data_IF_921331403685
#
_entry.id   IF_921331403685
#
_cell.length_a   1.000
_cell.length_b   1.000
_cell.length_c   1.000
_cell.angle_alpha   90.00
_cell.angle_beta   90.00
_cell.angle_gamma   90.00
#
_symmetry.space_group_name_H-M   'P 1'
#
loop_
_entity.id
_entity.type
_entity.pdbx_description
1 polymer ?
#
# COMPACT_ATOMS: atom_id res chain seq x y z
N UNK A 1 31.33 20.80 21.76
CA UNK A 1 30.35 21.77 22.25
C UNK A 1 28.87 20.90 21.38
N UNK A 2 28.17 20.36 22.41
CA UNK A 2 27.34 19.73 22.44
C UNK A 2 25.79 20.43 22.07
N UNK A 3 25.41 20.61 20.72
CA UNK A 3 23.98 21.02 20.77
C UNK A 3 22.89 20.53 21.48
N UNK A 4 21.76 21.02 22.27
CA UNK A 4 21.09 20.41 23.33
C UNK A 4 19.94 19.77 22.40
N UNK A 5 19.86 18.30 22.22
CA UNK A 5 17.98 18.17 21.48
C UNK A 5 16.82 18.54 22.59
N UNK A 6 16.14 19.62 21.73
CA UNK A 6 15.27 19.99 22.47
C UNK A 6 13.99 19.02 22.63
N UNK A 7 14.41 18.53 23.86
CA UNK A 7 13.01 17.94 23.90
C UNK A 7 12.09 18.64 24.89
N UNK A 8 10.68 18.33 24.34
CA UNK A 8 9.73 18.90 24.77
C UNK A 8 9.65 18.13 25.92
N UNK A 9 8.98 19.48 27.21
CA UNK A 9 8.47 18.68 28.37
C UNK A 9 7.81 17.47 27.92
N UNK A 10 7.81 16.31 28.71
CA UNK A 10 7.05 14.95 29.19
C UNK A 10 5.86 15.95 29.52
N UNK A 11 4.12 16.13 28.70
CA UNK A 11 3.35 16.37 29.71
C UNK A 11 3.36 15.81 31.13
N UNK A 12 3.15 16.79 32.17
CA UNK A 12 2.68 15.45 33.36
C UNK A 12 1.72 15.36 33.76
N UNK A 13 0.38 15.70 32.96
CA UNK A 13 -0.91 15.26 33.33
C UNK A 13 -2.17 15.68 32.27
N UNK A 14 -3.35 15.18 32.79
CA UNK A 14 -3.97 15.83 31.29
C UNK A 14 -4.28 16.98 30.82
N UNK A 15 -4.13 16.99 29.43
CA UNK A 15 -4.45 17.98 28.49
C UNK A 15 -6.05 17.88 27.53
N UNK A 16 -6.62 19.23 27.41
CA UNK A 16 -7.61 19.17 26.44
C UNK A 16 -7.26 19.34 24.84
N UNK A 17 -7.21 18.65 24.35
CA UNK A 17 -6.76 19.07 22.93
C UNK A 17 -8.19 18.80 21.90
N UNK A 18 -7.87 19.56 20.98
CA UNK A 18 -8.99 19.96 19.49
C UNK A 18 -8.31 19.11 18.86
N UNK A 19 -7.08 19.27 18.50
CA UNK A 19 -5.90 18.69 17.43
C UNK A 19 -5.05 18.12 18.05
N UNK A 20 -4.21 17.43 17.57
CA UNK A 20 -2.85 17.12 17.73
C UNK A 20 -2.11 15.75 18.07
N UNK A 21 -1.35 15.93 18.77
CA UNK A 21 -1.19 14.22 18.95
C UNK A 21 -1.44 13.58 20.43
N UNK A 22 -2.05 12.23 20.36
CA UNK A 22 -2.31 11.70 21.59
C UNK A 22 -1.25 10.80 21.96
N UNK A 23 -1.30 10.74 23.43
CA UNK A 23 -0.29 10.34 23.99
C UNK A 23 -0.79 8.94 25.17
N UNK A 24 -2.09 9.08 25.36
CA UNK A 24 -2.90 8.50 26.36
C UNK A 24 -3.80 7.17 25.84
N UNK A 25 -3.88 6.68 25.89
CA UNK A 25 -4.44 4.86 25.75
C UNK A 25 -5.69 5.16 24.93
N UNK A 26 -6.20 4.43 23.99
CA UNK A 26 -7.56 4.58 23.32
C UNK A 26 -8.58 3.64 23.27
N UNK A 27 -8.09 2.62 24.53
CA UNK A 27 -9.20 1.32 24.97
C UNK A 27 -10.73 1.58 25.21
N UNK A 28 -10.78 3.16 25.96
CA UNK A 28 -12.06 3.60 26.35
C UNK A 28 -12.99 4.16 25.40
N UNK A 29 -12.39 4.40 23.70
CA UNK A 29 -12.81 4.52 22.36
C UNK A 29 -13.22 3.38 21.62
N UNK A 30 -12.94 2.08 22.23
CA UNK A 30 -12.84 0.99 21.09
C UNK A 30 -14.74 1.06 21.33
N UNK A 31 -15.36 0.06 20.57
CA UNK A 31 -15.16 0.27 18.80
C UNK A 31 -15.15 1.89 18.80
N UNK A 32 -14.36 1.96 16.75
CA UNK A 32 -14.33 3.02 16.30
C UNK A 32 -14.34 2.72 14.93
N UNK A 33 -14.70 3.71 14.12
CA UNK A 33 -13.76 3.92 12.98
C UNK A 33 -13.16 5.12 12.80
N UNK A 34 -11.66 4.98 11.91
CA UNK A 34 -10.53 5.63 11.65
C UNK A 34 -10.61 6.38 10.61
N UNK A 35 -10.68 7.56 10.28
CA UNK A 35 -10.48 8.17 8.68
C UNK A 35 -8.91 8.54 8.61
N UNK A 36 -7.86 7.49 8.40
CA UNK A 36 -6.67 8.60 8.80
C UNK A 36 -5.61 8.19 7.54
N UNK A 37 -4.66 9.04 7.23
CA UNK A 37 -3.31 8.53 6.55
C UNK A 37 -2.18 8.23 7.70
N UNK A 38 -1.81 6.80 7.06
CA UNK A 38 -0.43 6.20 7.87
C UNK A 38 0.96 7.33 7.38
N UNK A 39 1.58 7.38 8.95
CA UNK A 39 2.97 8.21 8.75
C UNK A 39 3.24 8.98 9.74
N UNK A 40 4.61 9.82 9.50
CA UNK A 40 5.35 10.37 10.87
C UNK A 40 4.07 11.79 11.04
N UNK A 41 3.20 11.50 11.48
CA UNK A 41 2.27 12.50 12.08
C UNK A 41 3.13 13.95 12.95
N UNK A 42 4.11 13.72 13.44
CA UNK A 42 5.13 14.28 14.00
C UNK A 42 5.75 15.89 12.91
N UNK A 43 5.77 15.36 11.58
CA UNK A 43 6.28 16.37 10.60
C UNK A 43 4.78 17.74 10.18
N UNK A 44 3.59 16.61 10.20
CA UNK A 44 2.15 17.12 10.20
C UNK A 44 1.87 18.28 11.17
N UNK A 45 2.30 17.75 12.60
CA UNK A 45 2.26 19.16 13.46
C UNK A 45 3.30 19.91 13.83
N UNK A 46 4.40 19.41 13.59
CA UNK A 46 5.48 20.20 13.64
C UNK A 46 5.39 22.03 13.04
N UNK A 47 4.62 21.98 11.97
CA UNK A 47 4.92 23.12 11.44
C UNK A 47 3.86 23.45 12.02
N UNK A 48 3.10 23.44 13.11
CA UNK A 48 1.78 24.16 13.77
C UNK A 48 2.19 25.90 14.11
N UNK A 49 2.72 26.43 13.01
CA UNK A 49 2.43 28.05 13.15
C UNK A 49 0.76 28.04 13.45
N UNK A 50 0.64 29.46 13.29
CA UNK A 50 -0.77 29.89 13.19
C UNK A 50 -1.64 29.78 11.90
N UNK A 51 -2.66 28.92 11.70
CA UNK A 51 -3.47 28.48 10.52
C UNK A 51 -3.60 27.03 9.95
N UNK A 52 -2.92 25.75 10.92
CA UNK A 52 -2.62 24.72 11.02
C UNK A 52 -3.07 24.09 11.74
N UNK A 53 -4.47 24.63 12.41
CA UNK A 53 -5.51 24.01 13.50
C UNK A 53 -6.15 23.40 12.70
N UNK A 54 -6.71 21.93 12.60
CA UNK A 54 -7.90 21.25 12.49
C UNK A 54 -8.25 20.41 13.29
N UNK A 55 -9.04 20.91 13.60
CA UNK A 55 -10.23 20.58 14.51
C UNK A 55 -11.08 18.95 13.87
N UNK A 56 -10.59 18.31 15.22
CA UNK A 56 -10.81 16.67 14.98
C UNK A 56 -9.73 15.73 14.39
N UNK A 57 -8.53 16.43 14.18
CA UNK A 57 -7.61 15.88 13.43
C UNK A 57 -6.60 15.49 14.79
N UNK A 58 -6.51 13.96 15.02
CA UNK A 58 -5.89 13.53 15.80
C UNK A 58 -4.86 12.80 15.32
N UNK A 59 -3.43 12.74 15.81
CA UNK A 59 -2.50 12.23 15.68
C UNK A 59 -2.25 10.67 16.63
N UNK A 60 -2.39 9.55 16.15
CA UNK A 60 -2.48 8.27 17.30
C UNK A 60 -1.48 7.43 17.15
N UNK A 61 -0.05 7.58 18.19
CA UNK A 61 0.80 6.95 18.37
C UNK A 61 0.36 5.32 18.89
N UNK A 62 -0.54 4.81 19.93
CA UNK A 62 -1.17 3.89 20.34
C UNK A 62 -1.44 2.49 19.76
N UNK A 63 -1.56 2.99 18.48
CA UNK A 63 -2.04 1.68 17.54
C UNK A 63 -0.81 1.53 16.81
N UNK A 64 0.60 1.90 17.26
CA UNK A 64 1.73 0.39 16.96
C UNK A 64 2.84 0.41 17.41
N UNK A 65 3.32 -0.98 17.45
CA UNK A 65 4.08 -1.33 18.37
C UNK A 65 5.47 -0.65 18.26
N UNK A 66 5.79 0.11 17.60
CA UNK A 66 6.61 1.05 17.15
C UNK A 66 6.87 2.51 17.14
N UNK A 67 7.52 2.89 18.25
CA UNK A 67 7.78 4.28 18.22
C UNK A 67 7.72 5.50 17.02
N UNK A 68 9.20 4.27 15.82
CA UNK A 68 9.59 4.63 14.64
C UNK A 68 8.66 3.95 13.72
N UNK A 69 8.01 3.09 13.57
CA UNK A 69 6.92 2.78 12.41
C UNK A 69 5.47 2.79 12.36
N UNK A 70 4.82 3.27 11.86
CA UNK A 70 3.26 3.70 11.73
C UNK A 70 2.33 4.60 12.50
N UNK A 71 2.43 5.61 12.68
CA UNK A 71 1.48 6.96 13.24
C UNK A 71 0.25 6.97 12.46
N UNK A 72 -0.75 7.29 13.00
CA UNK A 72 -1.83 7.53 12.85
C UNK A 72 -2.33 9.35 12.25
N UNK A 73 -2.52 9.73 11.47
CA UNK A 73 -3.15 11.22 11.42
C UNK A 73 -4.34 11.21 10.92
N UNK A 74 -5.51 11.17 11.66
CA UNK A 74 -6.94 11.24 11.06
C UNK A 74 -7.99 11.23 12.37
N UNK A 75 -9.29 11.01 11.49
CA UNK A 75 -10.60 11.34 11.98
C UNK A 75 -11.21 10.06 12.98
N UNK A 76 -11.11 10.30 14.47
CA UNK A 76 -12.01 8.93 15.17
C UNK A 76 -13.48 9.44 14.91
N UNK A 77 -14.11 8.32 14.66
CA UNK A 77 -15.46 8.30 14.27
C UNK A 77 -16.01 7.13 15.25
N UNK A 78 -16.23 7.11 16.80
CA UNK A 78 -17.03 5.93 17.98
C UNK A 78 -18.27 5.61 17.25
N UNK A 79 -18.26 3.97 17.22
CA UNK A 79 -19.22 3.75 17.10
C UNK A 79 -20.38 3.80 17.61
N UNK A 80 -20.38 4.19 18.98
CA UNK A 80 -21.42 5.36 19.91
C UNK A 80 -21.91 6.26 19.78
N UNK A 81 -21.39 7.04 18.52
CA UNK A 81 -22.02 8.47 18.22
C UNK A 81 -22.48 8.41 16.59
N UNK A 82 -22.98 6.52 16.07
CA UNK A 82 -23.69 6.01 14.57
C UNK A 82 -25.25 6.66 14.96
N UNK A 83 -26.03 7.48 14.69
CA UNK A 83 -27.12 8.25 14.95
C UNK A 83 -28.22 7.15 14.03
N UNK A 84 -27.26 6.12 13.21
CA UNK A 84 -28.61 4.87 12.34
C UNK A 84 -28.30 3.84 13.57
N UNK A 85 -29.37 3.29 13.70
CA UNK A 85 -29.16 1.57 14.89
C UNK A 85 -28.78 0.67 13.98
N UNK A 86 -28.99 0.66 12.75
CA UNK A 86 -29.46 -0.58 11.99
C UNK A 86 -27.62 -0.62 11.45
N UNK A 87 -26.86 0.67 11.31
CA UNK A 87 -25.64 0.37 11.06
C UNK A 87 -24.69 0.09 11.93
N UNK A 88 -25.32 0.68 13.24
CA UNK A 88 -24.61 0.49 14.44
C UNK A 88 -24.15 -0.41 14.68
N UNK A 89 -25.42 -1.44 14.78
CA UNK A 89 -25.40 -2.77 15.07
C UNK A 89 -24.93 -3.76 14.16
N UNK A 90 -25.28 -3.15 13.02
CA UNK A 90 -23.94 -4.30 12.02
C UNK A 90 -22.60 -4.40 12.16
N UNK A 91 -22.05 -2.85 12.43
CA UNK A 91 -20.58 -2.99 12.71
C UNK A 91 -20.49 -3.50 14.32
N UNK A 92 -21.19 -3.26 15.15
CA UNK A 92 -21.14 -3.97 16.64
C UNK A 92 -20.79 -5.43 16.34
N UNK A 93 -22.09 -5.89 15.60
CA UNK A 93 -22.05 -7.08 15.18
C UNK A 93 -20.69 -7.92 14.42
N UNK A 94 -20.67 -7.17 13.54
CA UNK A 94 -19.20 -7.80 12.65
C UNK A 94 -18.14 -7.86 13.67
N UNK A 95 -17.77 -6.68 15.00
CA UNK A 95 -17.01 -6.67 16.01
C UNK A 95 -16.51 -7.57 16.56
N UNK A 96 -18.03 -8.50 17.38
CA UNK A 96 -18.34 -9.78 18.37
C UNK A 96 -17.91 -10.80 17.30
N UNK A 97 -18.01 -10.80 16.01
CA UNK A 97 -17.95 -11.94 14.96
C UNK A 97 -16.47 -11.97 15.15
N UNK A 98 -15.37 -11.13 14.84
CA UNK A 98 -14.24 -10.99 14.61
C UNK A 98 -13.32 -11.56 16.22
N UNK A 99 -14.05 -10.60 17.04
CA UNK A 99 -14.05 -11.28 18.80
C UNK A 99 -13.74 -12.40 19.45
N UNK A 100 -15.44 -13.23 18.69
CA UNK A 100 -15.60 -14.54 19.33
C UNK A 100 -14.47 -15.69 18.92
N UNK A 101 -14.18 -16.46 20.03
CA UNK A 101 -13.77 -17.64 20.23
C UNK A 101 -14.14 -19.21 19.84
N UNK A 102 -14.64 -19.20 18.56
CA UNK A 102 -15.81 -20.28 18.21
C UNK A 102 -14.55 -20.95 17.06
N UNK A 103 -13.60 -21.13 16.98
CA UNK A 103 -13.01 -21.80 15.92
C UNK A 103 -13.37 -22.07 14.70
N UNK A 104 -14.21 -20.74 14.17
CA UNK A 104 -14.49 -20.43 12.78
C UNK A 104 -13.58 -20.24 11.86
N UNK A 105 -13.55 -20.33 10.40
CA UNK A 105 -12.29 -20.12 10.02
C UNK A 105 -12.75 -17.99 9.55
N UNK A 106 -11.84 -17.55 9.38
CA UNK A 106 -11.57 -16.13 9.31
C UNK A 106 -12.66 -15.93 7.65
N UNK A 107 -12.33 -16.78 6.80
CA UNK A 107 -13.27 -16.57 5.73
C UNK A 107 -14.50 -16.58 5.48
N UNK A 108 -15.57 -17.51 6.74
CA UNK A 108 -16.53 -17.84 7.13
C UNK A 108 -17.14 -16.20 8.02
N UNK A 109 -15.95 -15.71 8.85
CA UNK A 109 -16.52 -14.76 10.01
C UNK A 109 -16.88 -13.02 8.67
N UNK A 110 -16.03 -13.23 7.43
CA UNK A 110 -15.70 -12.47 6.89
C UNK A 110 -16.92 -12.61 5.90
N UNK A 111 -17.47 -13.53 5.47
CA UNK A 111 -18.71 -13.29 4.46
C UNK A 111 -19.61 -12.99 5.47
N UNK A 112 -19.86 -13.13 6.80
CA UNK A 112 -20.95 -13.47 7.66
C UNK A 112 -21.16 -11.85 7.77
N UNK A 113 -19.93 -10.91 8.22
CA UNK A 113 -19.82 -9.46 8.75
C UNK A 113 -20.14 -8.91 7.41
N UNK A 114 -19.95 -9.26 6.07
CA UNK A 114 -20.39 -8.83 4.92
C UNK A 114 -21.81 -8.82 4.59
N UNK A 115 -22.50 -9.64 4.66
CA UNK A 115 -24.17 -10.01 5.15
C UNK A 115 -24.63 -9.15 5.62
N UNK A 116 -23.88 -9.38 7.21
CA UNK A 116 -24.58 -8.11 7.94
C UNK A 116 -24.27 -6.65 7.28
N UNK A 117 -23.39 -6.07 7.21
CA UNK A 117 -22.75 -4.84 6.79
C UNK A 117 -23.54 -4.44 5.65
N UNK A 118 -23.80 -5.48 4.41
CA UNK A 118 -24.41 -5.27 3.27
C UNK A 118 -26.16 -5.12 3.75
N UNK A 119 -26.71 -5.91 4.54
CA UNK A 119 -28.00 -6.15 4.91
C UNK A 119 -29.02 -4.11 5.94
N UNK A 120 -27.74 -4.10 6.75
CA UNK A 120 -27.88 -2.44 7.36
C UNK A 120 -27.66 -1.38 6.24
N UNK A 121 -27.08 -1.75 4.78
CA UNK A 121 -26.70 -0.76 3.75
C UNK A 121 -25.43 0.26 4.58
N UNK A 122 -25.34 1.18 3.31
CA UNK A 122 -24.53 2.11 3.68
C UNK A 122 -23.10 1.75 2.79
N UNK A 123 -22.83 0.78 2.35
CA UNK A 123 -21.58 0.66 1.34
C UNK A 123 -20.35 0.28 2.06
N UNK A 124 -20.37 -0.25 3.38
CA UNK A 124 -18.96 -0.89 4.18
C UNK A 124 -18.76 -1.83 2.95
N UNK A 125 -18.18 -1.95 2.44
CA UNK A 125 -17.54 -3.21 1.87
C UNK A 125 -15.94 -3.71 2.69
N UNK A 126 -15.83 -5.00 3.35
CA UNK A 126 -14.67 -5.50 4.18
C UNK A 126 -13.77 -5.77 2.46
N UNK A 127 -12.56 -5.16 3.29
CA UNK A 127 -10.97 -5.73 2.24
C UNK A 127 -10.22 -7.08 2.41
N UNK A 128 -10.29 -7.67 1.67
CA UNK A 128 -10.02 -8.94 1.48
C UNK A 128 -8.80 -9.77 2.61
N UNK A 129 -7.85 -9.06 2.87
CA UNK A 129 -6.48 -9.38 3.53
C UNK A 129 -5.55 -8.99 4.75
N UNK A 130 -5.62 -9.45 5.48
CA UNK A 130 -4.97 -8.66 7.06
C UNK A 130 -5.06 -9.60 8.40
N UNK A 131 -3.92 -9.47 9.12
CA UNK A 131 -3.90 -9.72 10.57
C UNK A 131 -4.91 -8.93 11.21
N UNK A 132 -6.32 -9.70 11.40
CA UNK A 132 -7.08 -9.31 12.27
C UNK A 132 -6.69 -8.67 13.34
N UNK A 133 -5.77 -8.10 14.21
CA UNK A 133 -5.17 -8.01 15.38
C UNK A 133 -6.03 -6.48 16.07
N UNK A 134 -7.69 -6.61 16.47
CA UNK A 134 -8.49 -5.68 16.89
C UNK A 134 -8.45 -4.52 15.43
N UNK A 135 -8.09 -4.39 14.10
CA UNK A 135 -8.78 -3.86 13.35
C UNK A 135 -9.87 -4.39 12.00
N UNK A 136 -10.31 -4.24 11.36
CA UNK A 136 -10.80 -4.37 10.02
C UNK A 136 -10.60 -2.80 8.91
N UNK A 137 -10.23 -2.96 7.86
CA UNK A 137 -10.07 -2.31 6.80
C UNK A 137 -11.46 -2.13 5.43
N UNK A 138 -11.76 -1.00 5.71
CA UNK A 138 -12.92 -0.58 4.73
C UNK A 138 -12.85 -0.12 3.02
N UNK A 139 -13.42 -0.92 2.04
CA UNK A 139 -13.05 -0.03 0.47
C UNK A 139 -13.69 1.31 0.90
N UNK A 140 -12.97 1.70 -0.14
CA UNK A 140 -13.14 3.54 -0.23
C UNK A 140 -14.46 3.46 -1.79
N UNK A 141 -15.24 2.82 -1.58
CA UNK A 141 -16.48 2.87 -2.48
C UNK A 141 -17.07 4.13 -2.00
N UNK A 142 -17.58 4.91 -3.80
CA UNK A 142 -18.35 6.02 -3.18
C UNK A 142 -19.67 6.45 -1.95
N UNK A 143 -20.30 5.15 -2.08
CA UNK A 143 -21.22 5.04 -0.94
C UNK A 143 -21.01 5.37 0.57
N UNK A 144 -19.65 4.62 1.30
CA UNK A 144 -18.82 5.06 2.77
C UNK A 144 -18.82 6.35 2.77
N UNK A 145 -18.33 7.19 2.24
CA UNK A 145 -18.84 8.73 2.82
C UNK A 145 -19.78 9.46 2.82
N UNK A 146 -20.80 9.01 1.82
CA UNK A 146 -22.53 9.32 1.86
C UNK A 146 -23.25 8.53 3.53
N UNK A 147 -22.14 7.75 3.62
CA UNK A 147 -23.17 6.87 4.55
C UNK A 147 -22.31 7.52 6.04
N UNK A 148 -20.93 7.66 6.30
CA UNK A 148 -20.37 8.65 7.29
C UNK A 148 -20.76 10.23 7.68
N UNK A 149 -21.30 10.64 6.73
CA UNK A 149 -21.74 11.56 6.40
C UNK A 149 -23.43 11.73 6.84
N UNK A 150 -23.85 11.03 6.93
CA UNK A 150 -25.25 10.50 7.17
C UNK A 150 -25.64 10.02 8.79
N UNK A 151 -24.53 9.13 8.80
CA UNK A 151 -24.94 8.74 10.21
C UNK A 151 -23.60 8.36 11.16
N UNK A 152 -22.77 9.49 11.26
CA UNK A 152 -21.44 9.51 12.25
C UNK A 152 -21.56 11.02 12.19
N UNK A 153 -20.99 10.97 13.86
CA UNK A 153 -19.90 11.92 13.79
C UNK A 153 -18.31 11.55 14.81
N UNK A 154 -17.76 12.63 14.64
CA UNK A 154 -16.37 12.92 14.71
C UNK A 154 -15.85 13.01 15.44
N UNK A 155 -14.81 12.60 16.55
CA UNK A 155 -14.45 13.52 17.89
C UNK A 155 -13.96 14.44 17.60
N UNK A 156 -13.52 15.52 17.67
CA UNK A 156 -13.72 17.62 17.77
C UNK A 156 -13.09 17.83 19.12
N UNK A 157 -13.18 17.11 19.92
CA UNK A 157 -12.20 17.75 21.25
C UNK A 157 -12.41 16.85 22.11
N UNK A 158 -11.10 16.47 22.63
CA UNK A 158 -11.05 15.01 23.88
C UNK A 158 -10.12 15.87 24.83
N UNK A 159 -9.71 15.05 25.83
CA UNK A 159 -9.36 14.94 26.99
C UNK A 159 -8.03 13.82 27.28
N UNK A 160 -6.76 14.15 26.87
CA UNK A 160 -5.26 13.13 26.64
C UNK A 160 -4.69 13.15 27.71
N UNK A 161 -4.62 12.18 28.72
CA UNK A 161 -4.41 11.58 29.84
C UNK A 161 -3.10 10.72 29.17
N UNK A 162 -1.32 11.08 29.02
CA UNK A 162 -0.07 10.60 28.51
C UNK A 162 0.04 9.55 29.46
N UNK A 163 -0.69 9.25 31.49
CA UNK A 163 -0.69 8.05 32.24
C UNK A 163 -2.27 7.79 32.08
N UNK A 164 -2.83 7.57 31.50
CA UNK A 164 -4.02 7.29 31.58
C UNK A 164 -5.13 6.78 30.33
N UNK A 165 -6.17 7.39 30.13
CA UNK A 165 -6.81 7.22 29.24
C UNK A 165 -7.24 8.76 28.24
N UNK A 166 -7.39 8.17 26.98
CA UNK A 166 -8.21 9.31 26.23
C UNK A 166 -9.69 9.52 26.47
N UNK A 167 -10.23 10.56 26.69
CA UNK A 167 -11.53 11.08 27.18
C UNK A 167 -12.14 12.09 26.02
N UNK A 168 -13.49 11.21 25.56
CA UNK A 168 -14.38 12.27 24.45
C UNK A 168 -15.16 13.24 25.21
N UNK A 169 -14.67 14.20 24.73
CA UNK A 169 -15.42 15.58 25.60
C UNK A 169 -16.61 16.33 24.22
N UNK A 170 -16.15 16.43 23.53
CA UNK A 170 -17.11 16.62 22.25
C UNK A 170 -16.87 15.57 21.10
N UNK A 171 -18.31 15.90 20.10
CA UNK A 171 -18.25 15.08 18.68
C UNK A 171 -19.40 16.26 18.22
N UNK A 172 -18.81 16.01 16.92
CA UNK A 172 -19.28 16.95 15.57
C UNK A 172 -20.15 15.83 14.43
N UNK A 173 -21.16 16.23 13.86
CA UNK A 173 -21.41 15.54 13.00
C UNK A 173 -20.55 15.47 11.96
N UNK A 174 -20.04 14.14 11.02
CA UNK A 174 -19.43 14.35 9.96
C UNK A 174 -19.31 14.80 8.80
N UNK A 175 -18.15 15.98 8.50
CA UNK A 175 -18.93 17.49 7.28
C UNK A 175 -18.54 17.05 6.49
N UNK A 176 -17.84 15.68 5.63
CA UNK A 176 -17.58 15.48 4.56
C UNK A 176 -18.83 14.58 3.93
N UNK A 177 -19.31 14.94 2.74
CA UNK A 177 -20.36 14.27 1.76
C UNK A 177 -19.51 13.12 0.74
N UNK A 178 -18.27 13.27 0.24
CA UNK A 178 -17.42 12.70 -0.62
C UNK A 178 -16.08 12.10 0.44
N UNK A 179 -15.24 11.25 -0.32
CA UNK A 179 -14.16 11.28 -0.46
C UNK A 179 -13.29 12.41 -0.81
N UNK A 180 -13.32 12.74 -1.71
CA UNK A 180 -12.96 14.37 -2.41
C UNK A 180 -12.67 15.11 -1.59
N UNK A 181 -14.11 15.29 -0.74
CA UNK A 181 -14.04 16.57 0.03
C UNK A 181 -13.13 16.68 1.25
N UNK A 182 -13.38 15.01 1.57
CA UNK A 182 -12.43 14.73 3.39
C UNK A 182 -11.17 14.95 2.83
N UNK A 183 -10.44 14.68 1.68
CA UNK A 183 -8.97 14.83 0.84
C UNK A 183 -8.50 15.91 0.41
N UNK A 184 -9.59 16.86 0.26
CA UNK A 184 -9.46 18.07 0.23
C UNK A 184 -9.29 19.12 1.89
N UNK A 185 -9.94 18.73 2.43
CA UNK A 185 -9.88 19.15 3.78
C UNK A 185 -8.75 18.49 4.23
N UNK A 186 -8.67 17.41 4.10
CA UNK A 186 -7.39 16.74 4.90
C UNK A 186 -5.75 17.40 4.24
N UNK A 187 -5.79 17.87 2.90
CA UNK A 187 -4.90 18.22 2.62
C UNK A 187 -4.47 20.09 2.14
N UNK A 188 -5.82 20.27 2.52
CA UNK A 188 -5.46 21.92 1.84
C UNK A 188 -4.33 23.18 2.80
N UNK A 189 -4.39 22.74 4.37
CA UNK A 189 -2.83 23.63 4.87
C UNK A 189 -1.52 22.49 4.61
N UNK A 190 -1.87 22.26 3.47
CA UNK A 190 -0.63 20.92 3.17
C UNK A 190 0.03 21.10 1.65
N UNK A 191 -0.71 21.96 1.41
CA UNK A 191 -0.86 21.77 -0.60
C UNK A 191 0.55 22.37 -1.25
N UNK A 192 1.52 22.54 -0.37
CA UNK A 192 2.72 23.13 -0.83
C UNK A 192 3.76 21.81 -1.05
N UNK A 193 3.18 20.69 -1.01
CA UNK A 193 3.90 19.00 -1.20
C UNK A 193 3.54 19.22 -2.97
N UNK A 194 5.36 18.80 -3.52
CA UNK A 194 5.23 18.48 -5.06
C UNK A 194 4.70 16.72 -5.24
N UNK A 195 3.95 15.97 -4.14
CA UNK A 195 3.42 14.80 -4.67
C UNK A 195 1.92 14.82 -4.36
N UNK A 196 1.34 13.69 -5.07
CA UNK A 196 -0.04 13.77 -4.95
C UNK A 196 -0.43 13.14 -3.57
N UNK A 197 -1.91 13.84 -3.23
CA UNK A 197 -2.19 13.96 -2.09
C UNK A 197 -2.27 12.52 -1.68
N UNK A 198 -1.78 11.92 -0.90
CA UNK A 198 -1.63 10.72 -0.03
C UNK A 198 -3.51 10.19 0.46
N UNK A 199 -3.72 8.82 0.29
CA UNK A 199 -5.17 8.52 0.67
C UNK A 199 -5.39 8.15 2.07
N UNK A 200 -6.64 8.58 2.28
CA UNK A 200 -7.34 8.56 3.64
C UNK A 200 -7.69 6.85 4.22
N UNK A 201 -7.14 6.24 4.53
CA UNK A 201 -8.07 4.98 4.52
C UNK A 201 -9.01 4.92 5.57
N UNK A 202 -10.24 4.18 5.68
CA UNK A 202 -10.95 3.56 6.46
C UNK A 202 -10.68 2.13 6.94
N UNK A 203 -11.03 2.66 8.33
CA UNK A 203 -10.65 1.11 9.18
C UNK A 203 -11.81 1.07 10.33
N UNK A 204 -12.30 0.14 10.28
CA UNK A 204 -13.19 -0.11 12.05
C UNK A 204 -11.81 -0.82 12.86
N UNK A 205 -11.98 0.03 14.15
CA UNK A 205 -10.75 -0.54 14.70
C UNK A 205 -11.30 -0.63 16.33
N UNK A 206 -11.09 -2.03 17.30
CA UNK A 206 -12.15 -2.89 18.09
C UNK A 206 -10.99 -3.16 18.82
N UNK A 207 -9.73 -3.08 19.12
CA UNK A 207 -9.13 -3.92 20.15
C UNK A 207 -7.59 -2.93 19.82
N UNK A 208 -6.54 -3.16 20.65
CA UNK A 208 -5.57 -2.53 20.45
C UNK A 208 -4.71 -3.10 19.32
N UNK A 209 -4.42 -3.27 18.40
CA UNK A 209 -3.56 -3.74 17.32
C UNK A 209 -2.15 -3.88 17.95
N UNK A 210 -1.81 -4.93 17.37
CA UNK A 210 -0.34 -5.51 17.54
C UNK A 210 0.71 -4.72 16.49
N UNK A 211 -0.35 -3.68 16.34
CA UNK A 211 0.51 -2.61 14.59
C UNK A 211 -1.06 -2.36 14.13
N UNK A 212 -1.58 -1.74 13.56
CA UNK A 212 -2.04 -1.44 12.23
C UNK A 212 -0.94 -1.43 11.05
N UNK A 213 -0.55 -2.31 10.77
CA UNK A 213 0.52 -3.22 10.15
C UNK A 213 0.97 -2.08 8.64
N UNK A 214 2.36 -2.98 7.62
CA UNK A 214 2.19 -2.11 6.31
C UNK A 214 1.14 -2.03 5.78
N UNK A 215 0.02 -2.68 6.28
CA UNK A 215 -1.40 -3.85 5.12
C UNK A 215 -2.01 -1.96 5.03
N UNK A 216 -2.02 -0.81 5.51
CA UNK A 216 -2.74 0.51 5.16
C UNK A 216 -1.97 1.05 3.77
N UNK A 217 -0.98 0.80 3.25
CA UNK A 217 -0.66 0.94 2.33
C UNK A 217 -1.16 0.09 0.98
N UNK A 218 -1.08 -1.19 1.21
CA UNK A 218 -1.54 -2.04 0.53
C UNK A 218 -3.18 -1.88 0.18
N UNK A 219 -3.74 -1.06 1.42
CA UNK A 219 -5.62 -1.21 0.82
C UNK A 219 -6.01 0.33 0.87
N UNK A 220 -5.07 1.24 -0.18
CA UNK A 220 -5.61 2.43 -0.45
C UNK A 220 -5.09 3.29 -1.42
N UNK A 221 -3.30 3.23 -1.30
CA UNK A 221 -2.50 3.88 -2.39
C UNK A 221 -1.29 3.95 -1.86
N UNK A 222 -0.06 3.12 -1.85
CA UNK A 222 0.35 3.28 -3.72
C UNK A 222 -0.44 2.01 -4.29
N UNK A 223 -0.66 2.85 -5.61
CA UNK A 223 -0.96 2.68 -6.74
C UNK A 223 0.67 2.79 -7.54
N UNK A 224 1.43 1.50 -6.80
CA UNK A 224 2.75 1.19 -7.39
C UNK A 224 1.93 1.52 -8.92
N UNK A 225 1.04 1.21 -9.49
CA UNK A 225 0.47 1.12 -10.81
C UNK A 225 -0.45 1.97 -10.94
N UNK A 226 0.23 3.45 -11.46
CA UNK A 226 -0.44 4.39 -11.70
C UNK A 226 -0.93 4.94 -12.92
N UNK A 227 -1.75 5.60 -13.23
CA UNK A 227 -1.99 6.42 -15.00
C UNK A 227 -1.47 7.58 -14.55
N UNK A 228 -0.25 7.95 -15.63
CA UNK A 228 0.16 9.30 -15.42
C UNK A 228 -0.65 10.28 -16.47
N UNK A 229 -0.66 11.71 -15.70
CA UNK A 229 -1.54 12.33 -16.32
C UNK A 229 -1.03 13.03 -17.66
N UNK A 230 0.10 13.00 -17.77
CA UNK A 230 0.14 14.09 -19.15
C UNK A 230 0.09 12.84 -20.68
N UNK A 231 -0.75 12.76 -21.29
CA UNK A 231 -1.07 12.42 -22.64
C UNK A 231 -0.46 12.76 -23.38
N UNK A 232 1.11 12.29 -23.70
CA UNK A 232 2.40 12.70 -24.73
C UNK A 232 1.56 12.52 -26.09
N UNK A 233 0.37 11.82 -26.46
CA UNK A 233 -0.33 12.00 -27.42
C UNK A 233 -0.93 13.04 -27.80
N UNK A 234 -1.12 13.71 -27.66
CA UNK A 234 -2.19 14.82 -27.28
C UNK A 234 -1.13 15.98 -27.64
N UNK A 235 0.13 16.16 -27.48
CA UNK A 235 1.17 17.41 -27.52
C UNK A 235 2.28 17.01 -28.22
N UNK A 236 2.78 15.87 -28.61
CA UNK A 236 3.48 15.22 -29.42
C UNK A 236 3.24 14.20 -30.66
N UNK A 237 4.34 14.26 -31.66
CA UNK A 237 3.93 13.36 -32.79
C UNK A 237 5.15 12.79 -33.02
N UNK A 238 5.37 11.17 -32.97
CA UNK A 238 6.71 10.44 -32.96
C UNK A 238 6.71 10.68 -34.55
N UNK A 239 8.41 10.98 -34.50
CA UNK A 239 8.49 10.78 -36.13
C UNK A 239 8.84 9.34 -36.65
N UNK A 240 8.03 9.19 -37.71
CA UNK A 240 7.29 7.87 -38.68
C UNK A 240 8.94 6.96 -38.52
N UNK A 241 9.61 7.41 -38.86
CA UNK A 241 10.65 6.61 -39.21
C UNK A 241 12.05 5.93 -38.02
N UNK A 242 11.30 6.12 -36.89
CA UNK A 242 11.88 6.08 -35.46
C UNK A 242 11.86 4.59 -35.41
N UNK A 243 12.95 3.77 -35.33
CA UNK A 243 12.32 2.33 -34.63
C UNK A 243 12.47 2.29 -33.30
N UNK A 244 12.10 1.20 -33.47
CA UNK A 244 11.44 0.66 -31.69
C UNK A 244 13.06 0.15 -30.89
N UNK A 245 13.14 0.42 -29.60
CA UNK A 245 14.47 0.29 -29.00
C UNK A 245 14.18 -1.13 -28.67
N UNK A 246 15.96 -1.85 -28.82
CA UNK A 246 15.83 -3.07 -28.71
C UNK A 246 15.97 -3.61 -27.14
N UNK A 247 14.82 -4.13 -26.53
CA UNK A 247 14.55 -4.12 -25.38
C UNK A 247 15.14 -5.60 -24.86
N UNK A 248 15.43 -5.89 -23.48
CA UNK A 248 15.65 -7.18 -22.74
C UNK A 248 15.08 -6.59 -21.21
N UNK A 249 14.57 -7.90 -20.83
CA UNK A 249 14.15 -7.87 -19.45
C UNK A 249 14.91 -8.93 -18.56
N UNK A 250 15.47 -8.91 -17.45
CA UNK A 250 16.23 -10.15 -16.84
C UNK A 250 16.06 -9.58 -15.27
N UNK A 251 15.63 -11.34 -14.89
CA UNK A 251 15.74 -11.05 -13.29
C UNK A 251 16.88 -11.86 -12.98
N UNK A 252 17.54 -11.45 -11.99
CA UNK A 252 18.91 -12.33 -11.14
C UNK A 252 19.17 -12.17 -9.76
N UNK A 253 19.56 -13.10 -8.84
CA UNK A 253 19.95 -12.88 -7.73
C UNK A 253 20.98 -12.10 -7.39
N UNK A 254 21.19 -11.41 -6.69
CA UNK A 254 22.44 -10.38 -6.76
C UNK A 254 22.78 -10.51 -4.99
N UNK A 255 22.17 -11.33 -4.50
CA UNK A 255 22.73 -11.84 -2.98
C UNK A 255 21.65 -12.68 -2.05
N UNK A 256 21.66 -12.76 -1.00
CA UNK A 256 21.02 -13.16 -0.31
C UNK A 256 19.26 -11.75 -0.17
N UNK A 257 17.99 -12.35 -0.22
CA UNK A 257 17.14 -11.57 0.20
C UNK A 257 17.27 -10.81 -1.15
N UNK A 258 17.61 -10.47 -2.03
CA UNK A 258 18.14 -9.81 -3.49
C UNK A 258 17.92 -9.94 -4.85
N UNK A 259 17.01 -9.56 -5.46
CA UNK A 259 16.56 -9.66 -6.79
C UNK A 259 17.18 -8.66 -7.73
N UNK A 260 17.91 -8.70 -8.43
CA UNK A 260 18.36 -7.61 -9.70
C UNK A 260 17.31 -7.60 -10.24
N UNK A 261 16.39 -6.62 -10.79
CA UNK A 261 16.01 -6.18 -12.27
C UNK A 261 16.14 -5.25 -13.14
N UNK A 262 16.91 -6.04 -13.77
CA UNK A 262 18.10 -5.47 -15.03
C UNK A 262 16.98 -5.25 -16.20
N UNK A 263 16.67 -3.80 -16.80
CA UNK A 263 15.78 -3.65 -18.15
C UNK A 263 16.80 -2.86 -19.33
N UNK A 264 17.05 -3.26 -20.24
CA UNK A 264 17.60 -2.67 -21.01
C UNK A 264 17.35 -2.29 -22.15
N UNK A 265 17.41 -1.30 -22.59
CA UNK A 265 16.88 -0.59 -23.76
C UNK A 265 17.99 0.31 -24.69
N UNK A 266 18.40 -0.05 -25.87
CA UNK A 266 19.23 0.46 -26.34
C UNK A 266 20.73 0.62 -26.57
N UNK A 267 21.26 -0.51 -25.74
CA UNK A 267 22.48 -0.83 -25.41
C UNK A 267 22.56 -0.06 -23.55
N UNK A 268 21.51 0.57 -23.29
CA UNK A 268 21.72 1.02 -21.07
C UNK A 268 20.97 -0.25 -20.56
N UNK A 269 21.57 -0.12 -19.93
CA UNK A 269 21.06 -0.94 -18.67
C UNK A 269 20.93 -0.49 -17.51
N UNK A 270 19.33 -0.28 -16.84
CA UNK A 270 19.16 0.01 -15.95
C UNK A 270 18.60 -0.96 -14.91
N UNK A 271 19.40 -1.12 -13.67
CA UNK A 271 19.79 -2.00 -12.77
C UNK A 271 18.32 -1.42 -11.48
N UNK A 272 17.38 -2.30 -11.01
CA UNK A 272 16.34 -2.12 -9.98
C UNK A 272 16.88 -3.06 -8.95
N UNK A 273 16.96 -2.83 -7.99
CA UNK A 273 17.36 -3.75 -6.60
C UNK A 273 15.44 -4.14 -6.12
N UNK A 274 15.18 -5.45 -5.67
CA UNK A 274 14.02 -5.83 -5.71
C UNK A 274 14.40 -6.79 -4.19
N UNK A 275 14.01 -6.27 -2.73
CA UNK A 275 13.59 -7.38 -1.87
C UNK A 275 12.86 -7.94 -0.95
N UNK A 276 13.08 -8.95 -0.02
CA UNK A 276 12.19 -9.41 0.37
C UNK A 276 11.14 -8.80 1.28
N UNK A 277 11.59 -7.19 1.60
CA UNK A 277 11.40 -6.75 2.48
C UNK A 277 9.89 -6.11 2.07
N UNK A 278 9.71 -5.91 0.49
CA UNK A 278 9.06 -5.11 -0.33
C UNK A 278 8.73 -6.20 -1.72
N UNK A 279 8.45 -7.07 -2.04
CA UNK A 279 8.51 -7.53 -3.13
C UNK A 279 7.59 -7.10 -4.01
N UNK A 280 8.00 -6.18 -5.18
CA UNK A 280 7.91 -5.86 -5.88
C UNK A 280 6.41 -6.29 -7.18
N UNK A 281 7.01 -7.69 -7.40
CA UNK A 281 6.71 -8.98 -8.44
C UNK A 281 5.00 -8.71 -8.80
N UNK A 282 3.80 -8.82 -7.20
CA UNK A 282 2.97 -8.45 -7.77
C UNK A 282 2.20 -7.23 -8.33
N UNK A 283 3.05 -6.44 -8.27
CA UNK A 283 2.86 -4.66 -8.94
C UNK A 283 3.14 -4.77 -10.28
N UNK A 284 4.53 -5.63 -10.37
CA UNK A 284 5.02 -5.79 -11.71
C UNK A 284 4.33 -6.69 -12.48
N UNK A 285 3.63 -7.65 -12.54
CA UNK A 285 2.51 -8.18 -12.82
C UNK A 285 1.40 -7.29 -13.42
N UNK A 286 0.93 -6.62 -12.36
CA UNK A 286 -0.21 -5.85 -12.35
C UNK A 286 0.07 -4.54 -13.40
N UNK A 287 1.17 -3.83 -13.18
CA UNK A 287 1.44 -3.01 -14.64
C UNK A 287 1.84 -3.57 -16.23
N UNK A 288 2.08 -4.89 -16.27
CA UNK A 288 2.47 -5.40 -17.36
C UNK A 288 1.64 -6.03 -18.48
N UNK A 289 0.63 -6.38 -17.08
CA UNK A 289 -1.09 -7.07 -17.36
C UNK A 289 -1.86 -5.81 -18.22
N UNK A 290 -1.88 -4.33 -17.49
CA UNK A 290 -2.19 -3.55 -17.90
C UNK A 290 -1.62 -3.04 -19.91
N UNK A 291 -0.47 -2.81 -19.93
CA UNK A 291 0.11 -3.03 -21.20
C UNK A 291 -0.58 -3.95 -21.51
N UNK A 292 -0.33 -5.20 -21.49
CA UNK A 292 -0.82 -6.16 -22.52
C UNK A 292 -2.55 -6.40 -22.85
N UNK A 293 -3.09 -6.02 -22.00
CA UNK A 293 -4.13 -5.35 -22.27
C UNK A 293 -4.59 -4.14 -23.34
N UNK A 294 -3.39 -3.25 -23.66
CA UNK A 294 -3.66 -2.46 -24.44
C UNK A 294 -3.70 -1.07 -24.04
N UNK A 295 -3.60 -0.98 -22.45
CA UNK A 295 -3.25 0.53 -21.76
C UNK A 295 -2.21 1.03 -22.34
N UNK A 296 -2.53 2.22 -23.07
CA UNK A 296 -1.08 3.35 -23.74
C UNK A 296 -0.67 3.68 -22.63
N UNK A 297 -1.14 4.23 -21.87
CA UNK A 297 -0.36 5.12 -20.26
C UNK A 297 -0.59 4.51 -19.12
N UNK A 298 0.49 3.96 -18.36
CA UNK A 298 0.46 3.28 -17.32
C UNK A 298 1.92 3.63 -16.46
N UNK A 299 2.31 3.81 -15.02
CA UNK A 299 3.37 3.38 -14.30
C UNK A 299 3.59 2.94 -13.56
N UNK A 300 4.62 2.08 -13.12
CA UNK A 300 4.93 1.89 -11.98
C UNK A 300 6.03 1.93 -10.77
N UNK A 301 5.87 2.18 -9.64
CA UNK A 301 7.10 2.91 -8.50
C UNK A 301 7.54 1.63 -8.14
N UNK A 302 8.64 1.44 -7.94
CA UNK A 302 9.37 0.49 -7.21
C UNK A 302 10.29 0.74 -6.27
N UNK A 303 10.00 0.58 -5.01
CA UNK A 303 10.13 1.00 -3.40
C UNK A 303 10.96 0.22 -2.98
N UNK A 304 12.67 0.27 -2.55
CA UNK A 304 13.58 -0.54 -1.93
C UNK A 304 14.20 0.65 -0.75
N UNK A 305 13.48 0.84 -0.10
CA UNK A 305 13.59 1.89 1.56
C UNK A 305 14.95 2.59 1.01
N UNK A 306 14.69 3.26 -0.23
CA UNK A 306 15.50 4.34 -0.62
C UNK A 306 15.48 4.78 -1.83
N UNK A 307 16.26 4.88 -2.70
CA UNK A 307 16.10 5.40 -4.70
C UNK A 307 14.42 4.45 -4.92
N UNK A 308 12.90 5.39 -5.40
CA UNK A 308 11.86 4.86 -5.89
C UNK A 308 12.62 5.06 -7.63
N UNK A 309 11.97 4.11 -7.80
CA UNK A 309 12.44 3.76 -9.39
C UNK A 309 11.03 3.70 -10.14
N UNK A 310 10.70 4.44 -10.73
CA UNK A 310 9.21 4.80 -11.41
C UNK A 310 9.34 4.42 -12.77
N UNK A 311 9.15 3.35 -13.74
CA UNK A 311 8.95 2.91 -15.10
C UNK A 311 7.76 3.53 -15.41
N UNK A 312 7.54 4.53 -16.49
CA UNK A 312 6.34 4.93 -17.32
C UNK A 312 6.60 4.49 -18.59
N UNK A 313 5.11 4.29 -18.81
CA UNK A 313 4.50 3.91 -20.38
C UNK A 313 3.93 5.36 -20.53
N UNK A 314 4.25 6.43 -21.96
CA UNK A 314 3.41 7.32 -22.02
C UNK A 314 3.44 6.92 -23.69
N UNK A 315 1.55 6.84 -23.89
CA UNK A 315 1.66 6.58 -25.16
C UNK A 315 1.60 7.38 -26.44
N UNK A 316 1.88 7.21 -27.72
CA UNK A 316 2.57 7.86 -28.47
C UNK A 316 1.00 8.17 -29.54
N UNK A 317 1.19 8.98 -30.38
CA UNK A 317 0.11 9.16 -31.18
C UNK A 317 0.06 8.23 -32.84
N UNK A 318 1.42 7.17 -32.65
CA UNK A 318 1.22 5.73 -33.68
C UNK A 318 0.72 4.57 -32.12
N UNK A 319 -0.04 3.59 -33.24
CA UNK A 319 -0.88 2.73 -32.07
C UNK A 319 0.36 1.37 -31.98
N UNK A 320 0.17 1.24 -30.78
CA UNK A 320 1.38 -0.01 -30.40
C UNK A 320 2.90 0.75 -30.27
N UNK A 321 2.96 2.26 -30.09
CA UNK A 321 3.89 2.26 -30.04
C UNK A 321 4.27 3.50 -28.06
N UNK A 322 4.73 3.14 -27.68
CA UNK A 322 5.06 4.21 -26.82
C UNK A 322 6.45 4.50 -26.30
N UNK A 323 7.04 5.62 -25.86
CA UNK A 323 7.60 6.09 -24.68
C UNK A 323 7.80 5.68 -23.04
N UNK A 324 8.71 4.42 -23.03
CA UNK A 324 9.16 3.91 -22.14
C UNK A 324 10.19 4.95 -21.12
N UNK A 325 9.73 5.16 -20.22
CA UNK A 325 11.11 5.78 -19.09
C UNK A 325 11.26 5.09 -18.12
N UNK A 326 12.54 5.32 -17.08
CA UNK A 326 12.77 5.14 -15.83
C UNK A 326 13.50 5.83 -15.35
N UNK A 327 12.80 6.89 -14.56
CA UNK A 327 12.97 8.01 -13.56
C UNK A 327 13.37 7.73 -12.04
N UNK A 328 14.51 8.07 -11.38
CA UNK A 328 14.29 8.44 -9.71
C UNK A 328 13.84 9.78 -9.30
N UNK A 329 12.68 8.85 -8.63
CA UNK A 329 11.71 10.86 -7.90
C UNK A 329 11.93 11.58 -7.17
N UNK A 330 12.89 11.03 -6.41
CA UNK A 330 13.67 12.25 -5.57
C UNK A 330 14.64 12.97 -6.15
N UNK A 331 15.62 12.32 -6.87
CA UNK A 331 16.40 13.20 -7.77
C UNK A 331 16.13 13.71 -9.06
N UNK A 332 14.87 13.05 -9.35
CA UNK A 332 14.33 13.57 -10.57
C UNK A 332 15.23 13.48 -11.85
N UNK A 333 15.96 12.12 -11.77
CA UNK A 333 16.74 11.54 -12.81
C UNK A 333 16.38 10.79 -13.81
N UNK A 334 16.73 10.92 -14.68
CA UNK A 334 16.01 10.14 -16.41
C UNK A 334 17.51 8.99 -16.19
N UNK A 335 16.80 7.62 -15.87
CA UNK A 335 18.10 6.50 -16.10
C UNK A 335 17.84 5.92 -17.44
N UNK A 336 16.51 5.79 -18.08
CA UNK A 336 16.45 5.27 -19.11
C UNK A 336 15.42 6.19 -19.82
N UNK A 337 15.32 5.82 -21.12
CA UNK A 337 13.56 6.75 -21.97
C UNK A 337 14.30 6.34 -23.89
N UNK A 338 13.46 5.15 -23.76
CA UNK A 338 13.26 4.62 -24.97
C UNK A 338 12.15 4.75 -25.90
N UNK A 339 11.76 4.80 -27.03
CA UNK A 339 10.73 4.37 -27.78
C UNK A 339 10.43 2.83 -27.95
N UNK A 340 9.50 2.18 -27.68
CA UNK A 340 9.22 0.41 -27.66
C UNK A 340 8.00 0.20 -28.03
N UNK A 341 7.51 -1.19 -28.64
CA UNK A 341 6.48 -1.48 -29.08
C UNK A 341 5.37 -2.06 -27.82
N UNK A 342 4.64 -2.29 -27.35
CA UNK A 342 3.88 -2.17 -26.61
C UNK A 342 4.03 -3.65 -25.91
N UNK A 343 3.30 -4.31 -27.27
CA UNK A 343 2.99 -5.66 -27.07
C UNK A 343 4.22 -6.72 -26.78
N UNK A 344 5.63 -5.83 -27.60
CA UNK A 344 6.91 -6.61 -26.84
C UNK A 344 7.44 -6.34 -25.37
N UNK A 345 7.32 -5.02 -24.86
CA UNK A 345 7.34 -4.46 -23.54
C UNK A 345 6.51 -5.54 -22.74
N UNK A 346 5.13 -5.77 -22.74
CA UNK A 346 4.47 -6.56 -21.75
C UNK A 346 5.06 -7.84 -21.66
N UNK A 347 5.37 -8.48 -23.21
CA UNK A 347 5.78 -10.16 -23.64
C UNK A 347 7.52 -9.91 -22.45
N UNK A 348 8.22 -9.13 -22.85
CA UNK A 348 9.53 -9.01 -22.29
C UNK A 348 9.63 -9.26 -20.77
N UNK A 349 8.48 -8.44 -20.21
CA UNK A 349 8.28 -8.83 -18.37
C UNK A 349 7.34 -10.13 -18.13
N UNK A 350 6.97 -10.66 -18.89
CA UNK A 350 6.63 -11.92 -18.67
C UNK A 350 7.17 -13.13 -19.11
N UNK A 351 7.57 -13.05 -20.14
CA UNK A 351 9.30 -14.01 -19.40
C UNK A 351 9.92 -13.61 -18.75
N UNK A 352 10.28 -12.63 -18.85
CA UNK A 352 11.42 -12.60 -17.73
C UNK A 352 11.29 -13.35 -15.95
N UNK A 353 9.55 -12.77 -15.92
CA UNK A 353 9.18 -13.34 -15.23
C UNK A 353 8.85 -14.74 -14.31
N UNK A 354 8.47 -15.70 -15.62
CA UNK A 354 8.33 -16.77 -15.78
C UNK A 354 9.58 -17.39 -15.52
N UNK A 355 10.87 -17.10 -16.52
CA UNK A 355 12.04 -17.69 -17.06
C UNK A 355 12.51 -17.84 -15.42
N UNK A 356 11.92 -16.76 -14.42
CA UNK A 356 13.09 -16.55 -13.82
C UNK A 356 12.59 -17.25 -12.35
N UNK A 357 10.98 -16.97 -11.94
CA UNK A 357 10.15 -17.83 -11.21
C UNK A 357 10.33 -19.43 -11.04
N UNK A 358 10.24 -19.75 -12.64
CA UNK A 358 10.21 -21.27 -12.45
C UNK A 358 11.60 -21.95 -12.68
N UNK A 359 12.47 -21.20 -13.29
CA UNK A 359 13.61 -21.79 -13.56
C UNK A 359 14.87 -21.52 -12.39
N UNK A 360 14.93 -20.39 -12.13
CA UNK A 360 15.72 -19.02 -11.94
C UNK A 360 15.80 -18.84 -10.55
N UNK A 361 14.68 -19.01 -9.94
CA UNK A 361 14.63 -18.83 -8.57
C UNK A 361 14.80 -20.20 -7.14
N UNK A 362 15.64 -19.05 -6.18
CA UNK A 362 16.14 -20.61 -5.64
C UNK A 362 15.66 -19.83 -3.97
N UNK A 363 14.63 -20.37 -3.21
CA UNK A 363 13.87 -20.35 -2.02
C UNK A 363 14.82 -20.31 -1.15
N UNK A 364 15.78 -20.58 -1.06
CA UNK A 364 17.10 -20.69 0.08
C UNK A 364 17.93 -19.42 -0.05
N UNK A 365 18.43 -18.48 -1.07
CA UNK A 365 18.84 -17.32 -1.32
C UNK A 365 17.49 -16.03 -1.06
N UNK A 366 16.42 -16.87 -1.32
CA UNK A 366 15.51 -15.43 -1.16
C UNK A 366 14.71 -15.95 0.43
N UNK A 367 14.47 -16.88 0.98
CA UNK A 367 14.08 -16.92 2.47
C UNK A 367 14.78 -16.66 3.33
N UNK A 368 14.48 -14.88 3.94
CA UNK A 368 15.10 -14.44 5.45
C UNK A 368 13.92 -15.53 6.47
N UNK A 369 14.80 -15.75 7.42
CA UNK A 369 14.27 -16.72 8.31
C UNK A 369 12.65 -16.62 8.79
N UNK A 370 12.09 -15.47 8.71
CA UNK A 370 10.77 -14.74 9.83
C UNK A 370 10.01 -14.06 9.14
N UNK A 371 9.89 -14.04 7.90
CA UNK A 371 8.94 -12.91 7.51
C UNK A 371 8.02 -13.48 6.11
N UNK A 372 8.22 -14.48 4.91
CA UNK A 372 7.84 -14.82 3.94
C UNK A 372 8.04 -16.53 3.79
N UNK A 373 7.24 -17.82 3.74
CA UNK A 373 7.52 -18.93 3.12
C UNK A 373 8.38 -19.22 2.03
N UNK A 374 9.79 -19.43 1.81
CA UNK A 374 10.11 -19.59 0.73
C UNK A 374 9.39 -19.58 -0.93
N UNK A 375 8.73 -20.86 -0.73
CA UNK A 375 8.18 -21.44 -1.99
C UNK A 375 6.83 -20.67 -2.21
N UNK A 376 6.12 -19.64 -1.32
CA UNK A 376 5.09 -18.91 -1.57
C UNK A 376 5.26 -17.89 -2.68
N UNK A 377 6.14 -17.10 -2.59
CA UNK A 377 6.38 -16.61 -4.08
C UNK A 377 6.38 -16.51 -5.45
N UNK A 378 6.84 -17.69 -5.99
CA UNK A 378 6.79 -18.17 -6.63
C UNK A 378 5.11 -18.96 -7.42
N UNK A 379 4.85 -19.03 -6.23
CA UNK A 379 2.94 -19.55 -6.27
C UNK A 379 2.60 -18.85 -6.48
N UNK A 380 2.80 -17.27 -5.74
CA UNK A 380 1.77 -16.36 -5.72
C UNK A 380 1.70 -15.74 -6.84
N UNK A 381 3.22 -15.36 -7.23
CA UNK A 381 3.15 -14.45 -8.68
C UNK A 381 2.59 -15.34 -9.48
N UNK A 382 2.93 -16.34 -9.68
CA UNK A 382 3.10 -17.43 -11.17
C UNK A 382 1.09 -17.95 -11.51
N UNK A 383 0.87 -18.00 -10.22
CA UNK A 383 -0.83 -18.71 -9.79
C UNK A 383 -1.87 -17.62 -10.44
N UNK A 384 -1.50 -16.29 -10.74
CA UNK A 384 -2.19 -15.35 -11.49
C UNK A 384 -2.65 -15.87 -13.30
N UNK A 385 -3.78 -15.43 -13.65
CA UNK A 385 -4.49 -15.91 -15.15
C UNK A 385 -2.96 -15.60 -16.43
N UNK A 386 -2.81 -14.74 -16.43
CA UNK A 386 -2.11 -13.86 -17.07
C UNK A 386 -0.99 -15.22 -17.38
N UNK A 387 -0.38 -15.81 -16.94
CA UNK A 387 0.58 -16.56 -17.31
C UNK A 387 -0.29 -17.63 -17.39
N UNK A 388 -1.12 -18.42 -17.89
CA UNK A 388 -2.42 -19.30 -18.42
C UNK A 388 -1.40 -20.21 -19.46
N UNK A 389 -1.54 -19.31 -20.66
CA UNK A 389 -1.00 -19.00 -22.27
C UNK A 389 0.68 -20.22 -21.76
N UNK A 390 1.22 -19.95 -20.78
CA UNK A 390 3.24 -20.43 -20.67
C UNK A 390 2.65 -22.08 -19.79
N UNK A 391 1.42 -22.19 -18.92
CA UNK A 391 1.28 -23.61 -18.67
C UNK A 391 0.56 -24.79 -19.58
N UNK A 392 -0.28 -23.76 -20.46
CA UNK A 392 -0.71 -24.75 -21.60
C UNK A 392 0.06 -25.36 -22.72
N UNK A 393 1.69 -24.60 -22.83
CA UNK A 393 2.56 -24.55 -23.59
C UNK A 393 2.89 -26.49 -23.61
N UNK A 394 2.49 -27.32 -24.69
CA UNK A 394 3.51 -28.71 -24.52
C UNK A 394 4.71 -29.24 -24.23
N UNK A 395 5.11 -29.84 -22.96
CA UNK A 395 6.20 -29.75 -23.48
C UNK A 395 7.04 -30.47 -24.52
N UNK A 396 7.64 -29.34 -25.23
CA UNK A 396 8.42 -29.73 -26.31
C UNK A 396 10.11 -30.52 -25.57
N UNK A 397 9.64 -32.07 -25.74
CA UNK A 397 10.29 -32.93 -25.38
C UNK A 397 11.78 -32.44 -24.76
N UNK A 398 11.74 -32.56 -23.27
CA UNK A 398 12.78 -33.46 -22.42
C UNK A 398 12.18 -33.80 -21.33
N UNK A 399 12.00 -35.68 -21.32
CA UNK A 399 12.13 -35.89 -19.88
C UNK A 399 13.31 -36.10 -19.57
N UNK A 400 13.82 -35.27 -18.39
CA UNK A 400 14.53 -35.10 -18.15
C UNK A 400 14.82 -36.95 -16.67
N UNK A 401 15.35 -37.65 -16.83
CA UNK A 401 15.08 -38.90 -16.46
C UNK A 401 15.58 -38.36 -14.68
N UNK A 402 14.77 -39.33 -13.96
CA UNK A 402 15.54 -39.30 -12.85
C UNK A 402 17.74 -40.09 -12.46
N UNK A 403 18.01 -38.81 -12.01
CA UNK A 403 19.52 -39.38 -11.43
C UNK A 403 19.93 -38.02 -10.55
N UNK A 404 19.96 -38.81 -9.43
CA UNK A 404 21.51 -39.04 -8.59
C UNK A 404 21.36 -37.79 -7.59
N UNK A 405 21.16 -37.36 -6.48
CA UNK A 405 21.99 -37.03 -5.73
C UNK A 405 23.29 -36.02 -5.59
N UNK A 406 22.98 -34.46 -5.67
CA UNK A 406 24.20 -34.16 -5.89
C UNK A 406 24.69 -33.58 -4.29
N UNK A 407 26.13 -33.87 -3.97
CA UNK A 407 26.28 -33.97 -2.55
C UNK A 407 26.54 -32.65 -2.05
N UNK A 408 25.95 -32.19 -0.50
CA UNK A 408 26.37 -31.28 -0.03
C UNK A 408 27.33 -30.90 -0.09
N UNK A 409 27.58 -29.34 -0.34
CA UNK A 409 28.91 -28.86 0.29
C UNK A 409 28.78 -28.08 1.33
N UNK A 410 29.65 -28.62 2.25
CA UNK A 410 30.19 -28.09 3.45
C UNK A 410 30.35 -26.62 3.41
N UNK A 411 30.05 -25.82 4.40
CA UNK A 411 30.44 -24.39 4.26
C UNK A 411 31.82 -24.11 4.84
N UNK A 412 32.31 -23.30 4.10
CA UNK A 412 34.53 -23.14 4.72
C UNK A 412 34.18 -22.80 6.50
N UNK A 413 35.10 -23.39 6.86
CA UNK A 413 36.17 -23.29 7.86
C UNK A 413 36.75 -21.98 7.94
N UNK A 414 36.43 -21.30 9.37
CA UNK A 414 37.36 -20.04 8.96
C UNK A 414 38.54 -20.23 9.14
N UNK A 415 39.29 -19.24 8.56
CA UNK A 415 40.78 -19.28 8.61
C UNK A 415 41.39 -18.32 7.80
#
# INVERSE_FOLDING_TARGET
MSIPRRGRPLRGGPVELEWGALDGRLDALFPFLLVAERGPWRGRFKDGGPGNERRGLFGIADLSPSISAGTYAGLILPLSSCRDPAVRTALEDTVRLFEAQDGRKRAERRREAQTLLDAAGGGFTLLQDGDTAGFLGLARKPALFGTLHRCFDHVTRLRDDPAGRVEVLATEPFPWRSYGEALEWYHAPFDDRPFPWSHLSTTLVFARAAGIGPWLEEWGTRLSVTVPELRLADHFTLRPDLPDAELSVALRFSGYYTIWLDITANGRTVRIECTDSRPPFADVVAWAKRIDAGETQVALEIDEEGPIRRLELLGTDQPGKALFTITELYEETVHLQAVVDTDDLARRFKDALWTFLHDGFDPDQWANANRCEPDELPTAVLSDPWFDDRREAPDGGARRAATDTVPRREPPTEG
#
